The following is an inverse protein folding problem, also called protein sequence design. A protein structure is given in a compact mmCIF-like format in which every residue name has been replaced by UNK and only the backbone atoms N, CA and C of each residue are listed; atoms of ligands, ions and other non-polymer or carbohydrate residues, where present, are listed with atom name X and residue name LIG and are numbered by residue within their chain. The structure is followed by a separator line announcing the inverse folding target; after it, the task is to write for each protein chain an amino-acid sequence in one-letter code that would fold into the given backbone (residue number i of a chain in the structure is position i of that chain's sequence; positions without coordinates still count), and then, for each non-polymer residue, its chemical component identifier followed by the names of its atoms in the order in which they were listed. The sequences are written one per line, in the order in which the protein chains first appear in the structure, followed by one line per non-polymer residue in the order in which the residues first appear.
data_IF_907595076378
#
_entry.id   IF_907595076378
#
_cell.length_a   1.000
_cell.length_b   1.000
_cell.length_c   1.000
_cell.angle_alpha   90.00
_cell.angle_beta   90.00
_cell.angle_gamma   90.00
#
_symmetry.space_group_name_H-M   'P 1'
#
loop_
_entity.id
_entity.type
_entity.pdbx_description
1 polymer ?
#
# COMPACT_ATOMS: atom_id res chain seq x y z
N UNK A 1 -0.69 -0.65 -99.06
CA UNK A 1 0.34 0.77 -98.80
C UNK A 1 0.06 1.53 -99.68
N UNK A 2 -0.28 2.76 -100.20
CA UNK A 2 0.15 4.16 -99.09
C UNK A 2 -0.81 4.79 -98.74
N UNK A 3 -0.96 5.49 -97.71
CA UNK A 3 -1.63 6.69 -96.92
C UNK A 3 -2.44 7.68 -97.78
N UNK A 4 -3.93 7.28 -97.13
CA UNK A 4 -4.80 8.93 -97.38
C UNK A 4 -4.53 9.88 -96.59
N UNK A 5 -4.34 11.00 -96.58
CA UNK A 5 -4.55 12.08 -95.41
C UNK A 5 -5.88 12.70 -96.18
N UNK A 6 -6.87 13.29 -94.59
CA UNK A 6 -7.61 14.08 -94.89
C UNK A 6 -8.49 14.40 -93.74
N UNK A 7 -8.15 16.27 -93.39
CA UNK A 7 -8.04 16.61 -92.42
C UNK A 7 -9.43 17.18 -91.32
N UNK A 8 -9.11 16.93 -90.25
CA UNK A 8 -10.38 18.05 -89.52
C UNK A 8 -11.68 17.91 -89.71
N UNK A 9 -12.22 17.94 -88.37
CA UNK A 9 -12.62 18.60 -87.68
C UNK A 9 -13.07 18.13 -86.41
N UNK A 10 -12.77 19.06 -85.33
CA UNK A 10 -13.14 19.14 -83.95
C UNK A 10 -14.85 19.69 -83.47
N UNK A 11 -14.99 18.35 -82.30
CA UNK A 11 -16.66 19.24 -82.33
C UNK A 11 -16.26 19.51 -80.12
N UNK A 12 -16.44 20.11 -79.49
CA UNK A 12 -16.10 20.06 -78.44
C UNK A 12 -17.24 20.06 -77.32
N UNK A 13 -17.48 19.40 -76.77
CA UNK A 13 -18.72 19.34 -76.10
C UNK A 13 -18.05 19.35 -74.56
N UNK A 14 -18.82 20.65 -74.05
CA UNK A 14 -18.37 21.13 -72.82
C UNK A 14 -19.47 20.44 -71.64
N UNK A 15 -18.41 19.55 -71.29
CA UNK A 15 -19.37 18.68 -69.67
C UNK A 15 -19.39 19.78 -68.45
N UNK A 16 -20.76 20.13 -68.31
CA UNK A 16 -20.91 20.94 -67.17
C UNK A 16 -20.46 20.31 -66.01
N UNK A 17 -20.29 19.97 -65.10
CA UNK A 17 -20.04 19.31 -63.75
C UNK A 17 -20.48 20.18 -62.47
N UNK A 18 -21.31 20.04 -61.91
CA UNK A 18 -22.27 21.01 -61.04
C UNK A 18 -21.54 19.98 -59.62
N UNK A 19 -21.02 20.53 -59.02
CA UNK A 19 -20.39 20.14 -57.69
C UNK A 19 -21.51 20.58 -56.87
N UNK A 20 -22.38 19.20 -56.04
CA UNK A 20 -23.34 19.40 -54.79
C UNK A 20 -22.07 19.44 -53.64
N UNK A 21 -22.08 21.08 -52.95
CA UNK A 21 -20.87 20.60 -51.69
C UNK A 21 -22.37 20.42 -50.81
N UNK A 22 -22.32 19.30 -50.60
CA UNK A 22 -23.43 18.58 -48.91
C UNK A 22 -22.52 19.67 -47.82
N UNK A 23 -23.08 20.08 -47.30
CA UNK A 23 -22.94 20.98 -45.91
C UNK A 23 -23.15 19.67 -45.01
N UNK A 24 -22.34 18.78 -44.48
CA UNK A 24 -22.53 18.31 -43.31
C UNK A 24 -22.38 18.80 -42.14
N UNK A 25 -23.51 19.10 -41.27
CA UNK A 25 -23.78 19.45 -39.92
C UNK A 25 -22.64 18.73 -39.00
N UNK A 26 -21.35 19.39 -39.01
CA UNK A 26 -20.76 19.18 -37.80
C UNK A 26 -21.43 18.34 -36.46
N UNK A 27 -21.10 17.29 -36.31
CA UNK A 27 -22.14 16.86 -35.19
C UNK A 27 -21.46 17.07 -33.80
N UNK A 28 -22.15 18.23 -32.89
CA UNK A 28 -21.34 18.70 -31.53
C UNK A 28 -21.40 17.29 -30.97
N UNK A 29 -20.35 16.90 -30.77
CA UNK A 29 -19.64 15.77 -29.57
C UNK A 29 -20.71 16.29 -28.30
N UNK A 30 -21.98 15.51 -27.77
CA UNK A 30 -22.21 15.93 -26.55
C UNK A 30 -21.28 15.72 -25.84
N UNK A 31 -20.89 16.95 -24.30
CA UNK A 31 -19.95 16.90 -23.84
C UNK A 31 -20.12 15.43 -22.76
N UNK A 32 -18.97 14.65 -22.93
CA UNK A 32 -19.04 13.55 -22.39
C UNK A 32 -18.95 13.40 -20.78
N UNK A 33 -19.74 12.99 -20.20
CA UNK A 33 -20.40 13.40 -18.99
C UNK A 33 -18.95 12.69 -18.38
N UNK A 34 -18.05 13.11 -17.44
CA UNK A 34 -16.97 12.91 -16.95
C UNK A 34 -17.50 11.62 -16.15
N UNK A 35 -16.81 10.22 -16.36
CA UNK A 35 -17.08 9.13 -15.35
C UNK A 35 -17.37 9.35 -14.07
N UNK A 36 -17.48 9.24 -12.88
CA UNK A 36 -17.21 10.00 -11.73
C UNK A 36 -17.03 8.36 -10.61
N UNK A 37 -16.14 8.62 -9.65
CA UNK A 37 -16.13 7.71 -8.80
C UNK A 37 -17.46 8.22 -8.27
N UNK A 38 -18.22 7.07 -8.03
CA UNK A 38 -19.34 7.44 -6.94
C UNK A 38 -19.73 6.20 -5.64
N UNK A 39 -19.24 4.79 -6.29
CA UNK A 39 -19.45 3.62 -5.36
C UNK A 39 -18.01 2.83 -5.07
N UNK A 40 -17.50 3.11 -4.31
CA UNK A 40 -16.42 2.54 -3.38
C UNK A 40 -16.44 1.62 -2.93
N UNK A 41 -15.15 0.32 -3.34
CA UNK A 41 -15.10 -1.20 -2.08
C UNK A 41 -14.29 -0.84 -1.91
N UNK A 42 -13.36 -0.35 -0.26
CA UNK A 42 -13.00 -1.03 0.36
C UNK A 42 -12.91 -2.63 0.89
N UNK A 43 -11.51 -3.40 0.76
CA UNK A 43 -10.87 -4.38 1.75
C UNK A 43 -9.63 -4.63 1.84
N UNK A 44 -9.60 -4.59 3.41
CA UNK A 44 -8.61 -4.80 4.23
C UNK A 44 -8.51 -6.20 4.81
N UNK A 45 -6.92 -6.49 5.34
CA UNK A 45 -6.75 -8.14 5.85
C UNK A 45 -7.23 -8.28 6.79
N UNK A 46 -7.67 -7.14 7.98
CA UNK A 46 -8.05 -7.66 9.24
C UNK A 46 -8.41 -6.73 9.67
N UNK A 47 -9.70 -6.15 10.48
CA UNK A 47 -9.85 -5.31 10.82
C UNK A 47 -9.70 -5.02 12.31
N UNK A 48 -9.36 -6.50 12.83
CA UNK A 48 -8.81 -6.16 14.19
C UNK A 48 -7.58 -5.15 14.30
N UNK A 49 -6.59 -5.16 13.54
CA UNK A 49 -6.10 -4.65 13.35
C UNK A 49 -5.60 -3.05 13.28
N UNK A 50 -5.20 -1.59 14.02
CA UNK A 50 -5.74 -0.36 14.23
C UNK A 50 -5.40 0.41 12.86
N UNK A 51 -4.44 -0.52 12.36
CA UNK A 51 -3.88 0.27 10.95
C UNK A 51 -4.92 0.83 9.54
N UNK A 52 -5.61 -0.83 10.04
CA UNK A 52 -6.63 -0.98 9.03
C UNK A 52 -8.31 0.21 9.22
N UNK A 53 -8.31 -0.29 10.64
CA UNK A 53 -9.56 0.66 10.76
C UNK A 53 -9.36 1.87 10.73
N UNK A 54 -7.90 2.72 11.02
CA UNK A 54 -7.66 3.70 10.42
C UNK A 54 -7.87 4.22 8.89
N UNK A 55 -7.20 3.11 7.97
CA UNK A 55 -8.04 3.01 6.75
C UNK A 55 -9.15 3.60 6.40
N UNK A 56 -10.31 2.74 6.90
CA UNK A 56 -11.58 2.85 7.19
C UNK A 56 -12.20 4.15 7.50
N UNK A 57 -11.66 4.78 8.72
CA UNK A 57 -11.86 6.38 9.12
C UNK A 57 -11.71 6.94 7.74
N UNK A 58 -10.44 7.02 7.68
CA UNK A 58 -9.63 8.26 5.99
C UNK A 58 -10.72 7.71 5.07
N UNK A 59 -10.88 6.48 4.37
CA UNK A 59 -11.24 6.00 3.35
C UNK A 59 -12.85 6.86 3.21
N UNK A 60 -13.42 6.34 4.21
CA UNK A 60 -14.86 7.19 4.44
C UNK A 60 -15.11 8.57 4.32
N UNK A 61 -14.17 9.38 4.59
CA UNK A 61 -14.01 10.99 4.98
C UNK A 61 -13.51 11.57 3.63
N UNK A 62 -12.58 10.48 2.69
CA UNK A 62 -12.24 10.90 1.68
C UNK A 62 -13.62 10.88 0.05
N UNK A 63 -14.01 9.54 0.75
CA UNK A 63 -15.25 9.57 -0.45
C UNK A 63 -16.22 10.20 -0.03
N UNK A 64 -17.00 11.01 1.18
CA UNK A 64 -17.67 11.98 1.49
C UNK A 64 -17.36 13.34 0.71
N UNK A 65 -16.19 13.45 0.86
CA UNK A 65 -15.84 14.52 -0.35
C UNK A 65 -16.12 14.56 -1.51
N UNK A 66 -16.12 13.59 -2.23
CA UNK A 66 -16.43 13.58 -3.31
C UNK A 66 -17.74 12.96 -3.28
N UNK A 67 -18.56 12.93 -2.66
CA UNK A 67 -20.00 12.10 -2.79
C UNK A 67 -20.25 11.06 -2.78
N UNK A 68 -19.02 9.92 -2.59
CA UNK A 68 -19.46 8.40 -2.95
C UNK A 68 -19.25 7.67 -1.55
N UNK A 69 -20.34 7.10 -2.31
CA UNK A 69 -20.29 5.58 -0.95
C UNK A 69 -19.29 4.52 -1.17
N UNK A 70 -19.31 4.47 0.09
CA UNK A 70 -18.14 3.18 0.76
C UNK A 70 -18.72 2.19 1.02
N UNK A 71 -18.48 0.69 0.85
CA UNK A 71 -18.52 -0.55 1.28
C UNK A 71 -17.25 -0.76 1.62
N UNK A 72 -17.17 -1.26 3.12
CA UNK A 72 -16.08 -1.96 3.59
C UNK A 72 -16.15 -3.46 3.85
N UNK A 73 -14.72 -4.62 4.27
CA UNK A 73 -14.91 -5.45 4.11
C UNK A 73 -13.37 -5.63 4.27
N UNK A 74 -13.67 -6.79 5.11
CA UNK A 74 -12.97 -7.55 6.47
C UNK A 74 -12.57 -8.91 5.73
N UNK A 75 -11.18 -9.07 5.26
CA UNK A 75 -10.83 -10.15 4.65
C UNK A 75 -10.54 -11.67 5.92
N UNK A 76 -10.16 -11.54 6.71
CA UNK A 76 -10.13 -11.93 8.35
C UNK A 76 -8.76 -12.91 7.92
N UNK A 77 -7.79 -12.41 7.10
CA UNK A 77 -6.64 -13.00 6.78
C UNK A 77 -6.89 -14.23 5.55
N UNK A 78 -8.41 -14.03 4.93
CA UNK A 78 -8.46 -15.45 4.18
C UNK A 78 -8.69 -15.09 2.76
N UNK A 79 -8.27 -15.44 1.73
CA UNK A 79 -7.92 -15.26 0.23
C UNK A 79 -9.32 -15.60 -0.51
N UNK A 80 -10.38 -16.51 0.10
CA UNK A 80 -11.45 -16.84 -0.07
C UNK A 80 -12.56 -16.18 0.15
N UNK A 81 -11.95 -15.60 1.18
CA UNK A 81 -12.67 -14.36 1.76
C UNK A 81 -12.87 -12.83 0.57
N UNK A 82 -11.37 -12.85 0.29
CA UNK A 82 -11.15 -11.74 -0.79
C UNK A 82 -11.78 -11.68 -2.00
N UNK A 83 -11.57 -12.73 -2.79
CA UNK A 83 -12.09 -13.43 -3.75
C UNK A 83 -13.99 -12.89 -3.55
N UNK A 84 -14.88 -13.72 -2.73
CA UNK A 84 -15.77 -13.45 -2.64
C UNK A 84 -16.39 -12.03 -2.54
N UNK A 85 -15.73 -11.26 -1.85
CA UNK A 85 -16.02 -10.12 -1.89
C UNK A 85 -15.35 -9.32 -3.19
N UNK A 86 -14.67 -9.68 -3.68
CA UNK A 86 -14.69 -8.99 -5.32
C UNK A 86 -15.72 -9.12 -5.86
N UNK A 87 -16.00 -10.63 -6.21
CA UNK A 87 -17.47 -10.85 -6.96
C UNK A 87 -18.63 -10.24 -6.16
N UNK A 88 -19.01 -10.12 -4.83
CA UNK A 88 -19.74 -8.74 -4.18
C UNK A 88 -19.88 -7.62 -5.08
N UNK A 89 -18.33 -6.89 -4.74
CA UNK A 89 -18.20 -5.76 -5.41
C UNK A 89 -18.39 -5.45 -7.29
N UNK A 90 -18.14 -6.76 -7.48
CA UNK A 90 -18.95 -6.81 -9.13
C UNK A 90 -20.21 -6.76 -9.47
N UNK A 91 -20.64 -7.18 -8.86
CA UNK A 91 -22.50 -7.39 -8.61
C UNK A 91 -23.02 -5.73 -7.73
N UNK A 92 -22.16 -5.57 -7.14
CA UNK A 92 -22.72 -4.18 -6.52
C UNK A 92 -22.43 -3.37 -7.51
N UNK A 93 -21.49 -3.61 -8.84
CA UNK A 93 -21.12 -2.47 -9.74
C UNK A 93 -20.44 -1.50 -9.00
N UNK A 94 -19.55 -1.12 -7.93
CA UNK A 94 -18.65 -0.29 -7.84
C UNK A 94 -18.01 0.63 -8.98
N UNK A 95 -17.63 1.53 -8.57
CA UNK A 95 -16.35 2.00 -9.81
C UNK A 95 -14.71 1.80 -9.65
N UNK A 96 -14.64 1.91 -8.16
CA UNK A 96 -13.20 1.48 -7.28
C UNK A 96 -13.23 0.15 -6.59
N UNK A 97 -12.38 -0.31 -6.44
CA UNK A 97 -11.74 -1.28 -5.09
C UNK A 97 -10.74 -1.14 -4.86
N UNK A 98 -10.05 -0.28 -4.01
CA UNK A 98 -9.19 -0.32 -2.92
C UNK A 98 -9.11 -1.96 -2.45
N UNK A 99 -7.62 -2.43 -2.73
CA UNK A 99 -7.31 -3.73 -1.36
C UNK A 99 -5.75 -3.42 -1.59
N UNK A 100 -6.15 -4.24 -0.14
CA UNK A 100 -4.72 -4.50 0.81
C UNK A 100 -4.92 -5.78 0.80
N UNK A 101 -4.33 -6.56 0.00
CA UNK A 101 -4.25 -7.93 -0.53
C UNK A 101 -3.56 -9.09 0.69
N UNK A 102 -4.72 -9.90 0.93
CA UNK A 102 -3.68 -10.77 1.95
C UNK A 102 -2.40 -12.12 1.38
N UNK A 103 -2.39 -12.00 -0.16
CA UNK A 103 -1.65 -12.96 -1.35
C UNK A 103 -1.81 -11.98 -2.69
N UNK A 104 -0.59 -11.77 -2.45
CA UNK A 104 0.07 -10.72 -3.90
C UNK A 104 -0.67 -11.61 -5.22
N UNK A 105 -0.09 -12.63 -5.27
CA UNK A 105 -0.26 -13.13 -6.18
C UNK A 105 -1.63 -14.05 -6.60
N UNK A 106 -2.15 -14.74 -5.53
CA UNK A 106 -3.50 -15.70 -5.06
C UNK A 106 -4.72 -14.72 -5.49
N UNK A 107 -4.48 -13.68 -5.67
CA UNK A 107 -5.66 -12.50 -5.77
C UNK A 107 -5.84 -12.33 -7.49
N UNK A 108 -4.70 -12.33 -8.03
CA UNK A 108 -4.50 -12.13 -9.23
C UNK A 108 -5.99 -12.20 -10.25
N UNK A 109 -6.80 -13.91 -10.33
CA UNK A 109 -7.67 -13.75 -11.35
C UNK A 109 -8.79 -12.92 -10.76
N UNK A 110 -9.10 -13.06 -9.17
CA UNK A 110 -10.21 -11.98 -8.94
C UNK A 110 -10.02 -10.54 -9.83
N UNK A 111 -9.04 -9.78 -9.46
CA UNK A 111 -8.93 -8.98 -10.10
C UNK A 111 -8.87 -8.53 -11.62
N UNK A 112 -8.54 -9.89 -12.23
CA UNK A 112 -9.06 -9.97 -13.56
C UNK A 112 -10.69 -9.79 -13.86
N UNK A 113 -11.08 -10.37 -13.19
CA UNK A 113 -12.66 -10.28 -13.13
C UNK A 113 -13.06 -9.28 -12.79
N UNK A 114 -12.81 -8.67 -11.97
CA UNK A 114 -13.18 -6.80 -11.28
C UNK A 114 -13.06 -5.86 -12.92
N UNK A 115 -11.79 -6.05 -12.99
CA UNK A 115 -11.10 -5.03 -14.62
C UNK A 115 -12.00 -5.62 -16.14
N UNK A 116 -12.35 -6.83 -15.93
CA UNK A 116 -13.38 -7.05 -17.03
C UNK A 116 -14.50 -6.61 -17.04
N UNK A 117 -14.79 -6.17 -15.61
CA UNK A 117 -16.12 -5.90 -15.35
C UNK A 117 -16.00 -4.04 -15.68
N UNK A 118 -14.57 -3.59 -15.78
CA UNK A 118 -14.59 -2.07 -15.92
C UNK A 118 -14.18 -1.60 -14.55
N UNK A 119 -14.32 -2.05 -13.62
CA UNK A 119 -13.62 -1.65 -12.48
C UNK A 119 -12.46 -1.40 -12.73
N UNK A 120 -12.40 0.19 -11.77
CA UNK A 120 -10.20 0.05 -11.68
C UNK A 120 -9.75 -0.42 -9.86
N UNK A 121 -9.11 -1.16 -9.98
CA UNK A 121 -8.50 -1.83 -8.98
C UNK A 121 -7.37 -1.43 -8.29
N UNK A 122 -6.66 -0.78 -7.35
CA UNK A 122 -5.98 0.37 -6.10
C UNK A 122 -5.49 -0.59 -5.06
N UNK A 123 -4.27 -1.13 -5.54
CA UNK A 123 -3.28 -2.01 -4.00
C UNK A 123 -3.24 -0.85 -2.94
N UNK A 124 -3.21 -0.76 -2.22
CA UNK A 124 -2.70 -0.23 -1.09
C UNK A 124 -2.28 -1.23 0.26
N UNK A 125 -0.93 -0.45 0.72
CA UNK A 125 0.04 -1.47 2.05
C UNK A 125 0.34 -2.14 1.45
N UNK A 126 -0.34 -3.36 1.11
CA UNK A 126 0.20 -4.46 0.49
C UNK A 126 -0.21 -4.90 -1.06
N UNK A 127 0.36 -5.02 -1.91
CA UNK A 127 0.67 -5.18 -3.22
C UNK A 127 -0.14 -6.42 -3.48
N UNK A 128 -1.38 -6.03 -4.81
CA UNK A 128 -1.61 -7.20 -5.41
C UNK A 128 -1.65 -7.37 -6.90
N UNK A 129 -1.02 -8.39 -7.44
CA UNK A 129 -0.78 -8.64 -9.03
C UNK A 129 -2.09 -8.66 -9.29
N UNK A 130 -2.00 -7.52 -10.82
CA UNK A 130 -3.33 -7.38 -11.69
C UNK A 130 -4.22 -5.97 -11.36
N UNK A 131 -3.57 -5.08 -10.68
CA UNK A 131 -4.11 -3.81 -10.07
C UNK A 131 -3.26 -2.93 -10.77
N UNK A 132 -4.31 -2.36 -11.49
CA UNK A 132 -4.06 -0.96 -12.13
C UNK A 132 -3.31 0.15 -11.41
N UNK A 133 -3.15 0.14 -10.11
CA UNK A 133 -1.84 0.70 -9.75
C UNK A 133 -1.48 -0.21 -8.07
N UNK A 134 -0.28 0.35 -7.46
CA UNK A 134 -0.38 0.10 -6.05
C UNK A 134 -0.16 1.55 -5.38
N UNK A 135 -0.12 1.94 -4.10
CA UNK A 135 -0.05 3.03 -3.35
C UNK A 135 0.70 2.16 -1.74
N UNK A 136 1.98 2.23 -1.70
CA UNK A 136 2.60 1.32 -0.56
C UNK A 136 3.33 2.86 0.39
N UNK A 137 3.33 2.19 1.63
CA UNK A 137 4.75 2.48 2.17
C UNK A 137 6.22 2.45 1.65
N UNK A 138 7.14 3.01 1.74
CA UNK A 138 8.60 2.19 0.89
C UNK A 138 8.54 1.26 2.34
N UNK A 139 8.67 -0.18 2.01
CA UNK A 139 8.52 -1.20 3.40
C UNK A 139 10.11 -1.12 3.60
N UNK A 140 10.89 -1.43 2.30
CA UNK A 140 12.54 -1.53 2.76
C UNK A 140 12.87 -0.37 3.42
N UNK A 141 12.11 0.76 3.16
CA UNK A 141 12.72 1.74 3.59
C UNK A 141 12.69 1.95 5.21
N UNK A 142 11.40 1.89 5.77
CA UNK A 142 10.85 1.96 6.76
C UNK A 142 11.58 0.57 7.78
N UNK A 143 12.26 -0.29 7.03
CA UNK A 143 12.60 -1.40 7.90
C UNK A 143 14.16 -0.65 8.01
N UNK A 144 14.56 -0.08 7.25
CA UNK A 144 15.95 0.26 6.99
C UNK A 144 15.78 1.34 8.32
N UNK A 145 15.13 2.38 7.93
CA UNK A 145 14.77 3.74 8.97
C UNK A 145 14.64 2.94 10.63
N UNK A 146 13.85 2.44 10.77
CA UNK A 146 13.79 1.33 12.12
C UNK A 146 14.99 0.62 12.89
N UNK A 147 15.77 0.28 12.19
CA UNK A 147 16.66 -0.49 12.41
C UNK A 147 18.04 0.30 12.74
N UNK A 148 18.74 1.16 11.50
CA UNK A 148 19.32 2.04 11.92
C UNK A 148 19.09 2.85 12.80
N UNK A 149 17.99 3.54 13.16
CA UNK A 149 17.56 3.87 14.82
C UNK A 149 18.42 3.11 16.02
N UNK A 150 17.67 1.77 15.94
CA UNK A 150 17.84 0.65 17.06
C UNK A 150 19.42 0.84 16.98
N UNK A 151 20.14 -0.11 15.70
CA UNK A 151 21.60 0.07 15.94
C UNK A 151 22.52 0.91 16.32
N UNK A 152 21.88 2.28 15.69
CA UNK A 152 22.99 3.62 15.83
C UNK A 152 22.42 3.40 17.97
N UNK A 153 21.34 3.39 18.66
CA UNK A 153 21.15 3.61 19.90
C UNK A 153 21.74 2.20 20.32
N UNK A 154 21.98 1.55 20.41
CA UNK A 154 22.65 0.30 20.96
C UNK A 154 24.32 0.71 20.63
N UNK A 155 25.14 1.83 20.59
CA UNK A 155 25.70 1.83 19.59
C UNK A 155 26.51 1.18 18.78
N UNK A 156 26.53 0.56 18.06
CA UNK A 156 26.67 -0.06 16.81
C UNK A 156 26.69 -1.48 16.83
N UNK A 157 26.60 -2.11 17.95
CA UNK A 157 27.29 -3.59 18.41
C UNK A 157 25.78 -4.40 19.33
N UNK A 158 25.79 -5.61 19.25
CA UNK A 158 25.30 -6.44 20.14
C UNK A 158 24.38 -7.51 19.48
N UNK A 159 23.53 -8.24 20.57
CA UNK A 159 22.56 -9.35 19.63
C UNK A 159 21.78 -8.44 19.94
N UNK A 160 20.68 -8.57 18.11
CA UNK A 160 19.34 -8.32 17.45
C UNK A 160 18.37 -9.67 17.44
N UNK A 161 16.92 -9.60 18.05
CA UNK A 161 16.03 -10.41 17.76
C UNK A 161 15.37 -9.74 16.72
N UNK A 162 14.65 -10.28 15.58
CA UNK A 162 13.72 -9.82 14.75
C UNK A 162 12.18 -10.26 15.02
N UNK A 163 11.69 -9.96 15.48
CA UNK A 163 10.08 -9.89 15.80
C UNK A 163 9.10 -10.26 14.11
N UNK A 164 9.52 -11.19 13.91
CA UNK A 164 8.91 -11.21 12.07
C UNK A 164 7.30 -11.23 12.11
N UNK A 165 7.22 -11.54 11.08
CA UNK A 165 5.09 -12.04 10.77
C UNK A 165 4.81 -12.56 9.82
N UNK A 166 3.34 -12.44 9.11
CA UNK A 166 2.83 -13.19 8.55
C UNK A 166 4.19 -13.04 6.48
N UNK A 167 3.82 -14.12 5.63
CA UNK A 167 4.95 -14.25 4.84
C UNK A 167 3.95 -13.37 3.13
N UNK A 168 4.04 -11.54 4.00
CA UNK A 168 3.34 -11.01 2.52
C UNK A 168 4.42 -10.28 2.19
N UNK A 169 4.82 -9.87 1.07
CA UNK A 169 5.58 -8.53 0.41
C UNK A 169 5.91 -7.48 1.53
N UNK A 170 4.82 -7.04 2.05
CA UNK A 170 5.49 -5.70 2.86
C UNK A 170 5.79 -6.31 3.99
N UNK A 171 5.74 -7.12 4.74
CA UNK A 171 6.31 -7.39 5.72
C UNK A 171 8.13 -8.04 5.17
N UNK A 172 8.02 -8.68 4.25
CA UNK A 172 9.48 -9.44 3.64
C UNK A 172 10.51 -8.51 3.60
N UNK A 173 9.57 -7.34 3.37
CA UNK A 173 10.36 -5.85 2.93
C UNK A 173 11.20 -5.37 3.95
N UNK A 174 10.46 -5.13 4.84
CA UNK A 174 10.60 -4.27 6.73
C UNK A 174 11.61 -5.18 6.37
N UNK A 175 11.98 -6.69 6.80
CA UNK A 175 12.51 -7.28 7.07
C UNK A 175 13.99 -7.17 6.67
N UNK A 176 13.81 -7.59 4.83
CA UNK A 176 14.96 -7.39 4.06
C UNK A 176 15.70 -6.10 4.48
N UNK A 177 15.57 -4.63 4.69
CA UNK A 177 15.50 -3.65 4.88
C UNK A 177 16.29 -3.38 6.26
N UNK A 178 15.87 -4.11 7.41
CA UNK A 178 16.84 -4.00 8.53
C UNK A 178 17.77 -5.07 8.48
N UNK A 179 17.67 -6.26 7.93
CA UNK A 179 19.10 -6.89 7.41
C UNK A 179 20.14 -6.01 6.48
N UNK A 180 19.61 -5.06 4.91
CA UNK A 180 20.39 -4.83 4.57
C UNK A 180 21.17 -3.68 5.62
N UNK A 181 20.53 -2.68 6.21
CA UNK A 181 21.36 -2.02 7.51
C UNK A 181 22.18 -2.79 8.76
N UNK A 182 22.07 -3.75 8.69
CA UNK A 182 23.07 -4.72 9.54
C UNK A 182 24.36 -5.02 9.14
N UNK A 183 24.22 -5.16 7.62
CA UNK A 183 25.65 -5.61 7.04
C UNK A 183 26.47 -4.00 6.65
N UNK A 184 26.05 -3.12 7.03
CA UNK A 184 26.67 -1.60 7.77
C UNK A 184 27.33 -1.24 8.90
N UNK A 185 26.70 -2.54 10.18
CA UNK A 185 27.38 -2.82 11.14
C UNK A 185 27.72 -4.10 11.63
N UNK A 186 28.89 -4.08 11.57
CA UNK A 186 29.69 -5.49 11.38
C UNK A 186 29.42 -6.43 12.70
N UNK A 187 29.29 -5.14 14.18
CA UNK A 187 29.17 -5.55 15.21
C UNK A 187 28.19 -5.93 16.22
N UNK A 188 27.24 -5.54 14.84
CA UNK A 188 25.55 -6.05 15.24
C UNK A 188 25.24 -7.51 14.80
N UNK A 189 24.60 -8.34 15.62
CA UNK A 189 24.33 -10.25 15.15
C UNK A 189 23.01 -10.33 15.74
N UNK A 190 22.56 -10.62 14.28
CA UNK A 190 21.01 -10.80 14.00
C UNK A 190 20.69 -12.34 14.91
N UNK A 191 20.59 -12.74 16.17
CA UNK A 191 20.79 -14.26 16.50
C UNK A 191 19.46 -14.84 16.78
N UNK A 192 18.33 -14.25 16.31
CA UNK A 192 17.40 -15.00 16.25
C UNK A 192 16.05 -14.23 15.71
N UNK A 193 14.93 -14.69 14.63
CA UNK A 193 13.96 -14.60 13.59
C UNK A 193 13.06 -15.45 14.29
N UNK A 194 11.64 -15.31 14.15
CA UNK A 194 10.74 -15.59 14.45
C UNK A 194 9.29 -14.96 14.07
N UNK A 195 8.37 -15.65 13.38
CA UNK A 195 7.33 -15.24 12.60
C UNK A 195 6.26 -14.93 13.38
N UNK A 196 5.84 -14.09 14.21
CA UNK A 196 4.64 -13.48 14.62
C UNK A 196 3.70 -13.65 14.17
N UNK A 197 2.16 -13.70 14.15
CA UNK A 197 0.87 -13.46 13.33
C UNK A 197 0.43 -12.00 13.38
N UNK A 198 1.58 -11.20 13.29
CA UNK A 198 1.67 -10.18 12.96
C UNK A 198 0.53 -9.11 14.37
N UNK A 199 -0.05 -9.94 15.51
CA UNK A 199 -0.43 -9.22 16.58
C UNK A 199 0.00 -9.23 17.99
N UNK A 200 -0.21 -8.79 18.66
CA UNK A 200 0.50 -8.57 20.42
C UNK A 200 0.71 -9.31 21.12
N UNK A 201 -0.52 -10.47 20.97
CA UNK A 201 -0.09 -11.32 21.46
C UNK A 201 0.78 -12.88 20.80
N UNK A 202 0.83 -12.91 19.70
CA UNK A 202 2.18 -13.77 19.29
C UNK A 202 3.52 -12.86 19.10
N UNK A 203 3.31 -11.82 19.27
CA UNK A 203 4.87 -10.76 19.66
C UNK A 203 5.16 -11.20 20.95
N UNK A 204 4.20 -10.91 21.48
CA UNK A 204 4.78 -11.32 22.89
C UNK A 204 5.38 -13.37 23.08
N UNK A 205 4.65 -13.69 22.51
CA UNK A 205 4.88 -15.51 22.70
C UNK A 205 6.39 -15.60 22.57
N UNK A 206 6.50 -15.40 20.40
CA UNK A 206 7.64 -15.54 20.00
C UNK A 206 8.37 -14.66 20.71
N UNK A 207 8.75 -13.65 21.07
CA UNK A 207 9.77 -12.59 21.86
C UNK A 207 10.34 -13.22 23.23
N UNK A 208 9.35 -13.78 23.93
CA UNK A 208 9.51 -14.86 25.48
C UNK A 208 10.45 -16.00 25.07
N UNK A 209 10.14 -16.95 23.77
CA UNK A 209 10.76 -17.77 23.47
C UNK A 209 11.96 -17.62 22.86
N UNK A 210 12.66 -16.47 22.45
CA UNK A 210 13.50 -15.81 21.78
C UNK A 210 14.14 -15.25 22.86
N UNK A 211 13.79 -14.60 23.81
CA UNK A 211 14.81 -14.70 25.04
C UNK A 211 15.20 -15.17 25.85
N UNK A 212 14.28 -16.32 25.90
CA UNK A 212 14.84 -17.71 26.55
C UNK A 212 16.28 -18.29 25.98
N UNK A 213 15.87 -18.61 24.55
CA UNK A 213 16.90 -19.10 23.76
C UNK A 213 18.09 -18.12 23.79
N UNK A 214 18.22 -16.79 23.87
CA UNK A 214 19.25 -15.67 23.88
C UNK A 214 19.07 -14.40 25.11
N UNK A 215 19.76 -15.54 26.09
CA UNK A 215 19.60 -13.81 27.44
C UNK A 215 20.80 -12.80 26.85
N UNK A 216 21.63 -12.93 26.20
CA UNK A 216 22.32 -11.38 26.12
C UNK A 216 21.75 -10.30 25.19
N UNK A 217 20.61 -10.42 24.35
CA UNK A 217 20.79 -9.00 23.33
C UNK A 217 20.17 -8.18 24.42
N UNK A 218 20.48 -7.07 22.99
CA UNK A 218 20.25 -6.03 23.71
C UNK A 218 19.08 -5.00 22.35
N UNK A 219 18.78 -5.80 21.52
CA UNK A 219 18.00 -5.05 21.01
C UNK A 219 17.00 -5.87 20.37
N UNK A 220 15.78 -5.60 19.73
CA UNK A 220 14.50 -6.02 19.04
C UNK A 220 13.71 -5.22 18.01
N UNK A 221 13.99 -5.61 16.96
CA UNK A 221 13.43 -5.17 15.52
C UNK A 221 11.55 -5.85 15.55
N UNK A 222 10.59 -4.92 15.71
CA UNK A 222 9.17 -5.78 15.66
C UNK A 222 9.34 -5.19 14.13
N UNK A 223 8.39 -6.34 13.04
CA UNK A 223 8.40 -5.71 12.06
C UNK A 223 6.65 -4.95 11.82
N UNK A 224 6.14 -4.61 12.90
CA UNK A 224 5.18 -4.07 13.04
C UNK A 224 5.14 -3.52 14.89
N UNK A 225 4.09 -2.30 14.72
CA UNK A 225 3.94 -1.73 16.16
C UNK A 225 3.14 -2.71 16.88
N UNK A 226 1.93 -3.24 16.32
CA UNK A 226 1.37 -4.45 17.66
C UNK A 226 2.40 -5.22 18.26
N UNK A 227 3.03 -6.17 17.05
CA UNK A 227 3.92 -7.01 17.32
C UNK A 227 5.56 -6.49 18.44
N UNK A 228 5.74 -5.68 18.02
CA UNK A 228 6.51 -4.79 18.76
C UNK A 228 6.27 -4.78 20.30
N UNK A 229 5.31 -3.78 20.37
CA UNK A 229 4.43 -3.98 21.89
C UNK A 229 4.18 -4.92 22.43
N UNK A 230 4.35 -6.05 21.65
CA UNK A 230 4.30 -7.23 22.10
C UNK A 230 5.30 -7.93 23.08
N UNK A 231 6.65 -7.54 22.44
CA UNK A 231 8.09 -7.61 22.52
C UNK A 231 8.41 -6.90 23.47
N UNK A 232 7.95 -5.25 24.05
CA UNK A 232 8.29 -4.30 24.91
C UNK A 232 7.61 -5.38 26.65
N UNK A 233 6.14 -5.95 26.41
CA UNK A 233 5.74 -6.86 27.34
C UNK A 233 6.49 -7.84 27.51
N UNK A 234 7.03 -8.70 26.68
CA UNK A 234 7.66 -9.60 27.09
C UNK A 234 9.48 -9.19 27.72
N UNK A 235 10.17 -8.35 27.01
CA UNK A 235 11.26 -7.49 27.81
C UNK A 235 10.83 -7.30 29.27
N UNK A 236 9.64 -6.55 29.77
CA UNK A 236 9.46 -6.14 30.83
C UNK A 236 9.10 -7.30 31.69
N UNK A 237 8.52 -8.45 31.42
CA UNK A 237 8.18 -9.64 32.20
C UNK A 237 10.06 -10.36 32.28
N UNK A 238 10.44 -10.11 31.64
CA UNK A 238 11.87 -10.72 31.49
C UNK A 238 12.70 -9.73 32.67
N UNK A 239 12.39 -8.80 32.98
CA UNK A 239 13.01 -7.68 33.49
C UNK A 239 14.74 -6.70 33.27
N UNK A 240 14.00 -6.57 31.75
CA UNK A 240 14.82 -6.59 30.80
C UNK A 240 15.06 -4.90 30.40
N UNK A 241 13.87 -4.47 30.66
CA UNK A 241 13.37 -3.35 30.38
C UNK A 241 14.84 -1.87 30.53
N UNK A 242 15.13 -1.67 31.03
CA UNK A 242 16.11 -0.79 30.92
C UNK A 242 17.92 -0.98 30.03
N UNK A 243 17.92 -2.74 29.35
CA UNK A 243 19.09 -3.24 29.09
C UNK A 243 18.70 -3.43 27.44
N UNK A 244 17.48 -3.91 27.24
CA UNK A 244 16.83 -4.21 25.38
C UNK A 244 16.09 -2.90 24.82
N UNK A 245 16.40 -2.58 24.08
CA UNK A 245 15.92 -1.23 23.21
C UNK A 245 15.22 -1.89 22.50
N UNK A 246 13.81 -1.46 21.84
CA UNK A 246 12.69 -2.18 21.16
C UNK A 246 12.33 -0.94 20.19
N UNK A 247 11.92 -1.57 18.80
CA UNK A 247 12.04 -0.66 17.15
C UNK A 247 10.53 -1.30 16.85
N UNK A 248 9.42 -0.69 16.35
CA UNK A 248 8.73 -0.66 15.17
C UNK A 248 8.57 -0.42 14.05
N UNK A 249 7.42 -0.59 13.47
CA UNK A 249 6.99 0.00 12.00
C UNK A 249 5.46 0.20 11.94
N UNK A 250 4.94 1.53 12.16
CA UNK A 250 3.58 2.05 11.73
C UNK A 250 3.35 3.05 11.90
N UNK A 251 3.36 3.75 12.92
CA UNK A 251 3.51 4.68 14.38
C UNK A 251 2.33 5.10 14.35
N UNK A 252 2.06 4.17 15.06
CA UNK A 252 0.01 3.99 15.59
C UNK A 252 0.24 4.67 16.78
N UNK A 253 -0.62 4.73 16.85
CA UNK A 253 -1.73 5.34 18.22
C UNK A 253 -1.24 4.61 19.01
N UNK A 254 -0.95 4.04 19.72
CA UNK A 254 -0.57 2.74 20.57
C UNK A 254 1.13 2.30 20.94
N UNK A 255 1.62 3.30 19.90
CA UNK A 255 3.38 3.40 19.91
C UNK A 255 3.67 4.56 20.35
N UNK A 256 2.71 5.52 19.90
CA UNK A 256 3.08 6.92 20.10
C UNK A 256 2.71 7.08 21.98
N UNK A 257 1.75 6.50 22.38
CA UNK A 257 1.44 6.55 23.71
C UNK A 257 2.80 5.43 23.89
N UNK A 258 3.07 4.30 24.09
CA UNK A 258 4.03 3.93 24.45
C UNK A 258 5.63 4.66 24.61
N UNK A 259 5.82 5.51 23.33
CA UNK A 259 7.21 6.26 23.70
C UNK A 259 7.12 7.55 24.32
N UNK A 260 6.16 7.98 24.94
CA UNK A 260 5.85 8.35 25.53
C UNK A 260 6.05 8.08 27.39
N UNK A 261 5.71 6.90 27.62
CA UNK A 261 6.42 6.31 28.57
C UNK A 261 7.04 6.31 29.18
N UNK A 262 7.32 7.01 30.26
CA UNK A 262 8.97 6.54 30.64
C UNK A 262 9.23 5.31 31.44
N UNK A 263 10.64 5.09 30.28
CA UNK A 263 11.27 3.49 31.21
C UNK A 263 10.72 2.65 30.27
N UNK A 264 10.30 2.96 29.25
CA UNK A 264 9.63 2.25 28.20
C UNK A 264 11.12 1.21 27.61
N UNK A 265 11.28 0.19 27.27
CA UNK A 265 12.12 -0.39 26.20
C UNK A 265 11.81 0.21 24.59
N UNK A 266 10.49 0.42 24.38
CA UNK A 266 10.07 1.02 22.92
C UNK A 266 11.24 2.35 23.02
N UNK A 267 11.80 2.74 21.98
CA UNK A 267 12.26 3.56 21.58
C UNK A 267 12.36 4.66 20.31
N UNK A 268 11.61 3.96 19.39
CA UNK A 268 11.01 4.47 17.61
C UNK A 268 10.53 3.56 17.00
N UNK A 269 9.47 4.20 16.04
CA UNK A 269 8.81 3.53 15.31
C UNK A 269 9.11 3.95 13.68
N UNK A 270 9.54 3.35 12.62
CA UNK A 270 9.43 4.23 11.37
C UNK A 270 7.65 4.51 11.09
N UNK A 271 7.05 5.24 10.24
CA UNK A 271 5.68 5.52 9.97
C UNK A 271 5.24 5.18 9.00
N UNK A 272 3.58 4.59 8.95
CA UNK A 272 2.81 4.72 7.99
C UNK A 272 2.01 5.47 7.53
N UNK A 273 1.67 5.77 6.56
CA UNK A 273 0.35 6.45 6.46
C UNK A 273 -1.32 6.48 5.96
N UNK A 274 -1.65 5.39 6.99
CA UNK A 274 -2.79 4.60 6.18
C UNK A 274 -3.97 5.16 5.61
N UNK A 275 -4.39 6.53 6.20
CA UNK A 275 -4.93 7.88 5.30
C UNK A 275 -4.47 8.62 4.15
N UNK A 276 -3.42 8.74 4.09
CA UNK A 276 -2.59 9.15 2.73
C UNK A 276 -2.73 7.73 1.41
N UNK A 277 -2.50 6.72 2.23
CA UNK A 277 -2.60 5.73 0.87
C UNK A 277 -4.15 5.41 0.43
N UNK A 278 -5.26 5.62 1.04
CA UNK A 278 -6.65 5.67 0.49
C UNK A 278 -7.11 7.16 -0.15
N UNK A 279 -6.30 8.58 0.42
CA UNK A 279 -6.85 9.35 -0.14
C UNK A 279 -6.20 9.46 -1.75
N UNK A 280 -4.67 8.93 -1.90
CA UNK A 280 -3.90 9.13 -3.20
C UNK A 280 -4.85 8.03 -4.29
N UNK A 281 -5.69 6.70 -3.55
CA UNK A 281 -5.93 5.91 -4.13
C UNK A 281 -7.75 6.32 -4.60
N UNK A 282 -8.40 7.30 -4.06
CA UNK A 282 -9.46 7.64 -4.64
C UNK A 282 -9.46 8.98 -5.73
N UNK A 283 -7.80 9.54 -5.27
CA UNK A 283 -7.25 10.54 -6.04
C UNK A 283 -7.01 9.93 -7.32
N UNK A 284 -6.26 8.71 -7.58
CA UNK A 284 -5.82 8.29 -8.48
C UNK A 284 -6.47 7.57 -9.50
N UNK A 285 -7.49 6.95 -8.54
CA UNK A 285 -8.87 6.32 -9.20
C UNK A 285 -10.02 7.61 -10.13
N UNK A 286 -9.63 8.90 -9.31
CA UNK A 286 -10.68 10.02 -10.23
C UNK A 286 -10.03 10.70 -11.20
N UNK A 287 -8.64 10.20 -11.35
CA UNK A 287 -7.40 11.03 -12.44
C UNK A 287 -7.97 9.88 -13.68
N UNK A 288 -7.86 8.55 -13.09
CA UNK A 288 -8.01 7.77 -14.35
C UNK A 288 -9.47 7.98 -15.13
N UNK A 289 -10.66 7.90 -14.44
CA UNK A 289 -11.93 8.13 -15.08
C UNK A 289 -11.76 9.74 -16.23
N UNK A 290 -10.70 10.80 -15.53
CA UNK A 290 -10.77 12.27 -15.97
C UNK A 290 -9.79 11.69 -17.17
N UNK A 291 -9.48 10.51 -17.94
CA UNK A 291 -8.44 10.56 -18.98
C UNK A 291 -7.15 10.76 -18.50
N UNK A 292 -6.48 11.21 -17.21
CA UNK A 292 -5.21 11.81 -17.41
C UNK A 292 -4.23 10.67 -17.17
N UNK A 293 -2.93 10.67 -17.95
CA UNK A 293 -2.21 10.03 -17.70
C UNK A 293 -1.33 9.43 -16.22
N UNK A 294 -1.37 8.46 -15.79
CA UNK A 294 -0.63 8.13 -14.75
C UNK A 294 1.01 7.83 -15.17
N UNK A 295 1.43 8.53 -14.46
CA UNK A 295 3.04 9.03 -14.41
C UNK A 295 3.34 7.28 -13.75
N UNK A 296 3.25 6.58 -13.07
CA UNK A 296 3.53 5.28 -12.33
C UNK A 296 2.96 4.61 -11.52
N UNK A 297 2.58 3.33 -11.98
CA UNK A 297 1.44 2.48 -11.48
C UNK A 297 1.83 2.36 -10.37
N UNK A 298 3.02 2.55 -9.61
CA UNK A 298 3.65 2.37 -8.69
C UNK A 298 3.59 3.70 -7.68
N UNK A 299 3.22 3.96 -6.44
CA UNK A 299 3.47 5.15 -5.47
C UNK A 299 4.09 4.65 -4.01
N UNK A 300 5.07 4.93 -4.25
CA UNK A 300 5.69 4.82 -2.69
C UNK A 300 6.35 6.31 -1.47
N UNK A 301 5.02 6.19 -0.51
CA UNK A 301 4.90 7.07 0.41
C UNK A 301 6.12 6.65 1.83
N UNK A 302 7.03 7.93 1.69
CA UNK A 302 8.59 7.91 2.24
C UNK A 302 8.08 7.60 4.09
N UNK A 303 8.57 6.26 5.04
CA UNK A 303 8.74 6.36 5.81
C UNK A 303 9.65 7.24 6.77
N UNK A 304 9.00 8.00 7.63
CA UNK A 304 9.96 8.81 8.69
C UNK A 304 9.43 8.37 9.70
N UNK A 305 10.54 8.56 10.86
CA UNK A 305 11.50 8.03 12.27
C UNK A 305 10.78 8.71 13.20
N UNK A 306 9.59 8.27 13.84
CA UNK A 306 9.15 8.41 15.59
C UNK A 306 10.07 8.27 16.37
N UNK A 307 10.48 8.98 17.41
CA UNK A 307 11.34 9.22 18.34
C UNK A 307 10.23 9.32 20.14
N UNK A 308 10.80 9.41 20.76
CA UNK A 308 10.97 10.41 21.99
C UNK A 308 11.14 11.92 21.72
N UNK A 309 11.71 12.25 20.71
CA UNK A 309 12.25 13.59 20.32
C UNK A 309 11.36 14.30 19.62
N UNK A 310 10.40 13.50 19.02
CA UNK A 310 9.69 14.08 17.86
C UNK A 310 8.07 14.05 18.18
N UNK A 311 7.84 12.78 19.13
CA UNK A 311 6.47 12.69 19.22
C UNK A 311 5.84 12.79 19.39
N UNK A 312 5.70 14.48 20.34
CA UNK A 312 4.93 15.35 20.30
C UNK A 312 4.42 16.11 19.38
N UNK A 313 5.34 16.26 18.14
CA UNK A 313 5.08 16.94 16.60
C UNK A 313 4.41 15.79 16.02
N UNK A 314 4.61 14.66 16.12
CA UNK A 314 3.96 13.91 15.18
C UNK A 314 2.59 13.89 14.88
N UNK A 315 1.81 14.24 13.78
CA UNK A 315 0.87 13.97 13.81
C UNK A 315 -0.17 12.92 13.62
N UNK A 316 0.55 11.67 13.49
CA UNK A 316 -0.33 10.63 13.78
C UNK A 316 -1.97 10.14 12.42
N UNK A 317 -2.11 9.24 12.84
CA UNK A 317 -3.61 8.73 12.34
C UNK A 317 -4.39 8.16 13.13
#
# INVERSE_FOLDING_TARGET
MTKLHKAFLAVAVTAVITTMTGFIPAASAAPQESKKITHIGLMVQDMSNPFFSAMERNAKQAAAKIGATLNVQDAQVDLANQNTQIDAFIQQKVDLIIISAVDESGIEPAIQRAKAAGIIVIAVDTPARGADAAIMTNAIQAGETSCEYLFSQMGGKGKVLLVDGTPIQTIIDRIKGCKNVAQKYPDIKIVGQQASRNDRASGLMVTTDMLTANPDVSGIFGMNDPAALGAVLAVEQAGKAGAIKVTGVDGSPEAVEELKRSGSPFIGTATQNPGEMVRQAISLAQDMVDGKHIASPTVLIPSVLVTRDNVDSYPGW
#
